data_IF_190384946500
#
_entry.id   IF_190384946500
#
_cell.length_a   1.000
_cell.length_b   1.000
_cell.length_c   1.000
_cell.angle_alpha   90.00
_cell.angle_beta   90.00
_cell.angle_gamma   90.00
#
_symmetry.space_group_name_H-M   'P 1'
#
loop_
_entity.id
_entity.type
_entity.pdbx_description
1 polymer ?
#
# COMPACT_ATOMS: atom_id res chain seq x y z
N UNK A 1 17.76 -38.72 -6.15
CA UNK A 1 18.13 -37.24 -4.95
C UNK A 1 17.20 -36.61 -6.04
N UNK A 2 15.60 -36.38 -5.35
CA UNK A 2 14.72 -35.15 -6.33
C UNK A 2 14.94 -33.93 -5.20
N UNK A 3 15.30 -33.15 -5.74
CA UNK A 3 15.52 -31.46 -4.94
C UNK A 3 13.98 -31.06 -5.01
N UNK A 4 13.67 -30.53 -3.90
CA UNK A 4 12.47 -29.73 -4.17
C UNK A 4 12.59 -28.38 -3.47
N UNK A 5 12.24 -27.40 -4.03
CA UNK A 5 12.23 -25.96 -3.71
C UNK A 5 10.79 -25.77 -3.33
N UNK A 6 10.67 -25.04 -2.12
CA UNK A 6 9.52 -24.45 -2.28
C UNK A 6 9.32 -22.92 -2.39
N UNK A 7 9.39 -22.30 -3.86
CA UNK A 7 9.39 -20.68 -4.10
C UNK A 7 7.92 -20.16 -3.64
N UNK A 8 8.34 -19.58 -2.08
CA UNK A 8 6.88 -18.73 -1.67
C UNK A 8 6.90 -17.74 -2.65
N UNK A 9 5.71 -17.43 -3.38
CA UNK A 9 5.78 -16.42 -4.31
C UNK A 9 5.25 -15.16 -3.08
N UNK A 10 6.70 -14.00 -3.16
CA UNK A 10 5.96 -13.13 -2.60
C UNK A 10 4.81 -11.70 -3.33
N UNK A 11 3.71 -12.23 -2.84
CA UNK A 11 2.67 -11.51 -3.44
C UNK A 11 2.52 -10.03 -2.55
N UNK A 12 2.80 -8.98 -3.45
CA UNK A 12 2.52 -7.27 -2.57
C UNK A 12 2.17 -7.07 -4.17
N UNK A 13 1.46 -5.45 -3.68
CA UNK A 13 1.34 -4.36 -4.60
C UNK A 13 2.50 -2.94 -3.81
N UNK A 14 2.71 -2.94 -5.14
CA UNK A 14 3.82 -1.40 -4.93
C UNK A 14 2.91 -0.52 -5.52
N UNK A 15 3.05 0.66 -4.79
CA UNK A 15 2.13 2.01 -5.64
C UNK A 15 3.37 2.98 -5.15
N UNK A 16 3.84 4.03 -6.54
CA UNK A 16 4.68 5.36 -5.43
C UNK A 16 3.64 6.20 -4.95
N UNK A 17 4.17 6.56 -4.18
CA UNK A 17 2.89 8.44 -3.41
C UNK A 17 4.43 9.42 -3.45
N UNK A 18 3.95 10.39 -3.93
CA UNK A 18 4.91 11.61 -4.03
C UNK A 18 4.14 12.89 -3.73
N UNK A 19 4.88 14.14 -2.81
CA UNK A 19 4.30 15.07 -1.87
C UNK A 19 4.35 16.27 -2.96
N UNK A 20 2.97 16.46 -3.64
CA UNK A 20 3.22 17.58 -4.23
C UNK A 20 2.96 19.28 -3.66
N UNK A 21 2.86 18.64 -2.17
CA UNK A 21 2.84 20.44 -1.55
C UNK A 21 4.02 20.87 -0.96
N UNK A 22 3.96 21.89 -0.60
CA UNK A 22 4.99 22.78 0.00
C UNK A 22 5.75 22.21 1.88
N UNK A 23 4.67 21.57 2.16
CA UNK A 23 4.92 20.87 3.25
C UNK A 23 5.31 19.50 3.68
N UNK A 24 6.14 19.07 4.71
CA UNK A 24 6.30 17.64 4.77
C UNK A 24 5.10 16.97 5.51
N UNK A 25 4.99 16.02 4.91
CA UNK A 25 3.25 15.68 4.73
C UNK A 25 3.78 13.92 5.85
N UNK A 26 3.04 14.06 7.02
CA UNK A 26 3.33 12.36 7.69
C UNK A 26 2.04 11.69 7.31
N UNK A 27 2.22 10.54 6.29
CA UNK A 27 1.89 9.68 6.26
C UNK A 27 1.29 8.36 7.47
N UNK A 28 0.80 8.30 7.91
CA UNK A 28 0.12 7.69 9.24
C UNK A 28 -0.81 6.30 9.13
N UNK A 29 -0.84 6.11 8.36
CA UNK A 29 -1.60 4.80 8.03
C UNK A 29 -1.96 4.37 6.05
N UNK A 30 -2.51 3.16 5.75
CA UNK A 30 -3.13 3.15 4.27
C UNK A 30 -4.42 1.78 5.03
N UNK A 31 -5.45 2.35 4.78
CA UNK A 31 -6.49 1.35 4.51
C UNK A 31 -6.98 0.29 2.92
N UNK A 32 -6.86 -0.71 2.71
CA UNK A 32 -7.06 -1.35 1.86
C UNK A 32 -8.31 -2.19 1.87
N UNK A 33 -9.63 -2.07 0.83
CA UNK A 33 -10.59 -2.04 0.83
C UNK A 33 -10.41 -2.79 -0.29
N UNK A 34 -11.45 -3.76 0.00
CA UNK A 34 -12.24 -4.95 -1.25
C UNK A 34 -13.04 -5.34 -0.43
N UNK A 35 -14.54 -5.52 -1.49
CA UNK A 35 -15.70 -5.74 -1.30
C UNK A 35 -16.14 -5.16 -0.16
N UNK A 36 -16.44 -6.29 1.06
CA UNK A 36 -16.58 -5.78 2.35
C UNK A 36 -15.93 -5.45 3.53
N UNK A 37 -14.78 -6.45 2.89
CA UNK A 37 -13.14 -6.35 4.03
C UNK A 37 -12.99 -4.80 4.08
N UNK A 38 -11.90 -4.14 4.97
CA UNK A 38 -11.08 -2.75 5.44
C UNK A 38 -9.93 -3.42 6.36
N UNK A 39 -9.07 -3.30 5.63
CA UNK A 39 -7.99 -3.76 6.38
C UNK A 39 -6.92 -2.72 6.49
N UNK A 40 -6.53 -2.42 8.01
CA UNK A 40 -5.91 -1.01 8.05
C UNK A 40 -4.14 -1.71 7.96
N UNK A 41 -3.04 -0.75 7.28
CA UNK A 41 -2.13 -1.42 7.58
C UNK A 41 -1.43 0.61 8.56
N UNK A 42 -0.43 0.30 9.20
CA UNK A 42 -0.07 1.63 10.09
C UNK A 42 0.83 1.43 10.96
N UNK A 43 1.59 2.16 11.40
CA UNK A 43 2.82 1.51 12.42
C UNK A 43 3.40 0.60 13.07
N UNK A 44 2.29 -0.08 13.57
CA UNK A 44 2.02 -1.32 14.24
C UNK A 44 2.09 -2.40 12.92
N UNK A 45 1.81 -2.62 11.80
CA UNK A 45 1.86 -3.31 10.60
C UNK A 45 3.41 -3.75 10.07
N UNK A 46 3.56 -4.85 9.79
CA UNK A 46 4.90 -5.17 8.68
C UNK A 46 4.05 -5.32 7.13
N UNK A 47 5.11 -4.29 6.15
CA UNK A 47 5.64 -3.00 6.62
C UNK A 47 5.00 -2.16 7.60
N UNK A 48 5.47 -1.14 8.37
CA UNK A 48 5.37 -0.53 9.14
C UNK A 48 4.82 0.86 8.43
N UNK A 49 3.71 1.68 8.60
CA UNK A 49 3.38 2.50 7.94
C UNK A 49 3.58 4.11 8.81
N UNK A 50 4.44 4.76 8.83
CA UNK A 50 5.02 5.79 10.05
C UNK A 50 5.97 6.28 8.91
N UNK A 51 5.68 7.13 7.88
CA UNK A 51 6.55 7.88 6.83
C UNK A 51 6.33 9.38 7.26
N UNK A 52 7.14 10.45 6.95
CA UNK A 52 7.64 11.58 6.41
C UNK A 52 8.01 12.29 4.70
N UNK A 53 7.19 12.57 4.57
CA UNK A 53 7.61 12.79 2.88
C UNK A 53 7.45 14.40 2.68
N UNK A 54 8.85 14.63 2.12
CA UNK A 54 9.35 16.19 2.33
C UNK A 54 9.13 16.99 0.57
N UNK A 55 8.84 18.08 0.57
CA UNK A 55 8.32 18.63 -0.43
C UNK A 55 8.80 17.57 -1.47
N UNK A 56 7.84 17.49 -2.50
CA UNK A 56 8.71 16.64 -3.90
C UNK A 56 9.23 15.38 -4.03
N UNK A 57 8.96 14.97 -2.74
CA UNK A 57 9.83 13.51 -2.31
C UNK A 57 8.63 12.36 -2.63
N UNK A 58 9.69 11.81 -3.47
CA UNK A 58 8.74 10.34 -3.57
C UNK A 58 8.66 8.96 -3.17
N UNK A 59 8.30 8.29 -2.67
CA UNK A 59 8.40 6.50 -2.06
C UNK A 59 7.41 5.82 -2.87
N UNK A 60 7.85 5.03 -2.89
CA UNK A 60 7.17 3.24 -3.23
C UNK A 60 6.68 2.71 -1.62
N UNK A 61 5.59 2.57 -1.77
CA UNK A 61 4.92 1.87 -0.47
C UNK A 61 4.75 0.17 -0.82
N UNK A 62 4.92 -0.52 -0.49
CA UNK A 62 4.51 -1.81 -0.57
C UNK A 62 3.73 -2.37 0.51
N UNK A 63 2.91 -3.41 0.09
CA UNK A 63 1.88 -4.14 0.88
C UNK A 63 1.84 -5.46 0.50
N UNK A 64 1.74 -6.26 1.84
CA UNK A 64 1.46 -8.02 1.41
C UNK A 64 -0.04 -7.54 1.41
N UNK A 65 -0.32 -8.33 -0.15
CA UNK A 65 -1.91 -8.55 0.04
C UNK A 65 -1.72 -9.07 -1.45
N UNK A 66 -2.46 -10.51 -1.13
CA UNK A 66 -2.80 -11.26 -2.59
C UNK A 66 -3.77 -9.90 -2.84
N UNK A 67 -3.59 -10.24 -4.03
CA UNK A 67 -4.64 -9.66 -4.87
C UNK A 67 -5.12 -10.36 -5.57
N UNK A 68 -6.54 -10.49 -5.46
CA UNK A 68 -6.93 -11.24 -6.82
C UNK A 68 -7.38 -10.96 -8.15
N UNK A 69 -7.00 -11.78 -9.36
CA UNK A 69 -7.27 -11.35 -10.75
C UNK A 69 -8.69 -10.86 -10.97
N UNK A 70 -8.73 -9.79 -11.66
CA UNK A 70 -10.45 -9.09 -11.71
C UNK A 70 -10.82 -8.40 -10.64
N UNK A 71 -10.45 -8.60 -9.63
CA UNK A 71 -11.11 -7.77 -8.33
C UNK A 71 -10.60 -6.58 -8.64
N UNK A 72 -11.52 -5.45 -8.14
CA UNK A 72 -11.00 -4.16 -8.29
C UNK A 72 -10.84 -3.53 -6.13
N UNK A 73 -9.46 -3.02 -6.20
CA UNK A 73 -9.34 -2.88 -4.66
C UNK A 73 -9.14 -1.32 -4.51
N UNK A 74 -9.77 -0.61 -3.32
CA UNK A 74 -9.78 0.91 -3.09
C UNK A 74 -8.43 1.00 -2.35
N UNK A 75 -7.45 1.92 -2.02
CA UNK A 75 -6.60 2.13 -1.52
C UNK A 75 -6.73 3.46 -0.74
N UNK A 76 -6.67 4.19 0.67
CA UNK A 76 -6.94 5.42 1.21
C UNK A 76 -5.18 5.51 2.55
N UNK A 77 -4.83 6.20 1.53
CA UNK A 77 -3.72 7.10 2.16
C UNK A 77 -4.38 8.01 3.71
N UNK A 78 -3.60 7.77 4.44
CA UNK A 78 -3.96 8.73 5.65
C UNK A 78 -2.84 9.23 5.98
N UNK A 79 -3.32 10.74 6.49
CA UNK A 79 -2.09 11.79 6.74
C UNK A 79 -2.53 12.05 8.39
N UNK A 80 -1.83 12.19 9.08
CA UNK A 80 -1.50 12.90 10.17
C UNK A 80 -2.68 14.28 10.48
N UNK A 81 -2.61 14.66 10.13
CA UNK A 81 -3.52 15.48 9.73
C UNK A 81 -5.18 16.16 9.05
N UNK A 82 -5.10 14.69 8.91
CA UNK A 82 -6.49 13.99 8.30
C UNK A 82 -7.14 13.95 7.06
N UNK A 83 -6.31 14.31 6.37
CA UNK A 83 -6.09 14.56 4.89
C UNK A 83 -6.03 13.08 4.16
N UNK A 84 -7.14 12.72 3.30
CA UNK A 84 -7.31 11.20 2.69
C UNK A 84 -7.12 11.33 1.27
N UNK A 85 -6.41 10.67 0.65
CA UNK A 85 -6.24 9.97 -0.66
C UNK A 85 -6.65 9.06 -0.96
N UNK A 86 -7.37 8.91 -1.84
CA UNK A 86 -8.34 7.48 -2.24
C UNK A 86 -7.69 6.93 -3.95
N UNK A 87 -7.39 5.82 -4.13
CA UNK A 87 -7.10 5.34 -5.22
C UNK A 87 -7.66 3.52 -5.23
N UNK A 88 -8.40 3.65 -6.67
CA UNK A 88 -8.42 2.29 -6.91
C UNK A 88 -8.08 1.78 -7.95
N UNK A 89 -7.31 0.27 -7.77
CA UNK A 89 -7.21 0.06 -8.70
C UNK A 89 -7.43 -1.39 -9.23
N UNK A 90 -7.74 -2.27 -10.36
CA UNK A 90 -7.53 -3.59 -10.77
C UNK A 90 -6.97 -4.37 -10.58
N UNK A 91 -6.83 -5.69 -10.70
CA UNK A 91 -5.62 -6.27 -10.48
C UNK A 91 -5.58 -6.86 -11.79
N UNK A 92 -4.51 -6.81 -12.58
CA UNK A 92 -4.39 -7.58 -13.97
C UNK A 92 -3.74 -8.93 -14.31
N UNK A 93 -4.21 -9.63 -14.76
CA UNK A 93 -3.77 -10.98 -15.64
C UNK A 93 -1.90 -10.48 -15.96
N UNK A 94 -1.12 -11.37 -15.54
CA UNK A 94 0.12 -11.27 -16.02
C UNK A 94 0.34 -11.55 -17.21
#
# INVERSE_FOLDING_TARGET
>A
PSYSETVEKNVYVEFEVENLSSQTVHVVAVWVIHGGEHTRYDASTTPSFDYYLGPGQKRNLRLGIAWKEGETYTFKLVTERGRIFTVSATALEE
#
